data_IF_939569937898
#
_entry.id   IF_939569937898
#
_cell.length_a   1.000
_cell.length_b   1.000
_cell.length_c   1.000
_cell.angle_alpha   90.00
_cell.angle_beta   90.00
_cell.angle_gamma   90.00
#
_symmetry.space_group_name_H-M   'P 1'
#
loop_
_entity.id
_entity.type
_entity.pdbx_description
1 polymer ?
#
# COMPACT_ATOMS: atom_id res chain seq x y z
N UNK A 1 42.13 -104.85 17.37
CA UNK A 1 42.73 -103.83 18.47
C UNK A 1 42.17 -102.67 17.95
N UNK A 2 41.89 -101.57 19.10
CA UNK A 2 41.21 -100.78 18.39
C UNK A 2 42.05 -99.53 18.66
N UNK A 3 41.73 -98.20 18.20
CA UNK A 3 41.70 -97.48 18.37
C UNK A 3 41.34 -95.87 17.75
N UNK A 4 40.06 -95.68 17.69
CA UNK A 4 39.28 -94.41 17.33
C UNK A 4 40.55 -93.48 18.34
N UNK A 5 40.97 -92.26 17.04
CA UNK A 5 40.97 -91.08 17.67
C UNK A 5 39.56 -90.28 17.21
N UNK A 6 38.98 -89.31 18.11
CA UNK A 6 38.02 -88.65 18.22
C UNK A 6 38.23 -87.22 17.74
N UNK A 7 38.24 -87.40 16.30
CA UNK A 7 38.07 -86.21 16.14
C UNK A 7 36.52 -85.10 16.49
N UNK A 8 36.76 -83.87 17.52
CA UNK A 8 35.29 -83.02 17.90
C UNK A 8 35.27 -82.47 16.92
N UNK A 9 34.29 -83.08 15.98
CA UNK A 9 33.13 -81.95 15.27
C UNK A 9 32.42 -81.03 15.96
N UNK A 10 32.77 -80.14 16.62
CA UNK A 10 31.90 -78.74 17.19
C UNK A 10 31.17 -78.78 15.12
N UNK A 11 29.99 -78.56 15.49
CA UNK A 11 28.89 -78.45 14.61
C UNK A 11 28.75 -77.07 14.14
N UNK A 12 29.15 -76.00 13.22
CA UNK A 12 29.08 -74.91 13.06
C UNK A 12 27.83 -74.34 13.36
N UNK A 13 27.91 -73.54 14.80
CA UNK A 13 26.68 -72.61 15.27
C UNK A 13 26.13 -71.42 14.10
N UNK A 14 25.04 -72.01 13.46
CA UNK A 14 24.30 -71.00 12.87
C UNK A 14 23.96 -69.64 13.45
N UNK A 15 24.59 -68.61 13.01
CA UNK A 15 24.31 -67.21 13.48
C UNK A 15 22.99 -66.65 14.03
N UNK A 16 22.50 -66.15 15.13
CA UNK A 16 21.45 -65.88 14.84
C UNK A 16 20.33 -65.13 14.00
N UNK A 17 19.07 -65.40 13.78
CA UNK A 17 18.78 -64.35 12.71
C UNK A 17 18.69 -63.30 12.84
N UNK A 18 19.26 -62.78 14.29
CA UNK A 18 19.27 -61.05 14.39
C UNK A 18 20.81 -61.22 13.63
N UNK A 19 21.65 -62.19 13.63
CA UNK A 19 23.45 -61.65 12.64
C UNK A 19 23.31 -62.05 11.50
N UNK A 20 22.00 -62.65 11.04
CA UNK A 20 21.73 -63.15 9.34
C UNK A 20 22.38 -61.75 8.52
N UNK A 21 22.76 -61.88 7.59
CA UNK A 21 23.59 -60.67 6.60
C UNK A 21 22.43 -60.06 6.14
N UNK A 22 21.31 -60.88 5.44
CA UNK A 22 20.03 -60.20 4.85
C UNK A 22 19.41 -59.42 6.14
N UNK A 23 19.28 -59.69 6.79
CA UNK A 23 18.29 -59.38 8.41
C UNK A 23 19.18 -57.82 8.49
N UNK A 24 20.23 -58.12 8.45
CA UNK A 24 21.50 -56.84 8.62
C UNK A 24 20.70 -55.81 7.75
N UNK A 25 20.90 -56.28 6.43
CA UNK A 25 20.84 -55.22 5.29
C UNK A 25 19.10 -55.03 5.33
N UNK A 26 18.15 -55.61 5.73
CA UNK A 26 16.99 -54.76 6.02
C UNK A 26 16.85 -53.94 6.82
N UNK A 27 17.51 -54.05 8.09
CA UNK A 27 17.47 -53.04 9.37
C UNK A 27 18.39 -51.81 9.14
N UNK A 28 19.39 -51.63 8.02
CA UNK A 28 19.65 -50.67 7.20
C UNK A 28 19.03 -49.84 6.33
N UNK A 29 18.36 -50.55 5.65
CA UNK A 29 17.46 -49.97 4.70
C UNK A 29 16.43 -49.81 5.36
N UNK A 30 16.17 -49.51 6.51
CA UNK A 30 14.67 -49.21 6.88
C UNK A 30 15.23 -48.03 7.97
N UNK A 31 16.64 -48.24 8.68
CA UNK A 31 17.34 -46.91 9.41
C UNK A 31 17.43 -46.05 8.00
N UNK A 32 18.01 -46.15 7.04
CA UNK A 32 17.95 -45.04 6.05
C UNK A 32 16.64 -44.56 5.20
N UNK A 33 15.48 -45.28 5.23
CA UNK A 33 14.34 -44.82 5.26
C UNK A 33 14.02 -44.06 6.19
N UNK A 34 14.11 -44.51 7.16
CA UNK A 34 13.64 -43.43 8.57
C UNK A 34 14.35 -42.07 8.39
N UNK A 35 15.97 -41.88 8.22
CA UNK A 35 16.43 -41.21 8.10
C UNK A 35 15.89 -39.86 6.88
N UNK A 36 16.01 -40.25 5.77
CA UNK A 36 15.30 -40.16 4.73
C UNK A 36 13.68 -39.46 4.96
N UNK A 37 12.83 -39.81 5.52
CA UNK A 37 11.66 -39.87 5.78
C UNK A 37 11.22 -38.39 6.69
N UNK A 38 12.31 -38.34 7.67
CA UNK A 38 12.23 -37.30 8.80
C UNK A 38 12.86 -36.04 8.15
N UNK A 39 13.61 -36.17 7.09
CA UNK A 39 14.41 -34.96 6.36
C UNK A 39 12.43 -34.29 5.63
N UNK A 40 11.96 -32.81 6.32
CA UNK A 40 11.15 -32.41 5.61
C UNK A 40 11.87 -30.86 5.57
N UNK A 41 11.65 -30.13 4.59
CA UNK A 41 11.79 -28.82 5.07
C UNK A 41 11.52 -28.19 6.11
N UNK A 42 12.36 -27.01 6.50
CA UNK A 42 11.78 -26.41 7.78
C UNK A 42 10.03 -25.45 7.04
N UNK A 43 9.31 -25.42 8.56
CA UNK A 43 7.98 -25.08 8.28
C UNK A 43 7.82 -23.70 7.84
N UNK A 44 8.92 -23.13 8.05
CA UNK A 44 9.26 -21.70 7.74
C UNK A 44 9.36 -21.44 6.08
N UNK A 45 10.27 -22.56 5.53
CA UNK A 45 10.61 -22.40 4.07
C UNK A 45 8.88 -23.13 3.51
N UNK A 46 8.47 -23.91 4.01
CA UNK A 46 7.42 -24.34 3.14
C UNK A 46 6.16 -23.01 3.24
N UNK A 47 6.14 -22.71 4.08
CA UNK A 47 5.15 -21.63 4.54
C UNK A 47 5.78 -20.59 3.53
N UNK A 48 6.83 -19.77 3.36
CA UNK A 48 7.53 -18.95 2.42
C UNK A 48 7.35 -19.25 1.33
N UNK A 49 6.85 -20.46 0.50
CA UNK A 49 7.15 -20.67 -0.61
C UNK A 49 5.65 -20.70 -0.71
N UNK A 50 4.41 -21.33 0.10
CA UNK A 50 3.14 -21.52 0.15
C UNK A 50 2.77 -19.88 -0.41
N UNK A 51 3.53 -18.66 0.60
CA UNK A 51 2.63 -17.46 0.38
C UNK A 51 3.66 -16.82 -0.60
N UNK A 52 4.57 -16.86 -1.05
CA UNK A 52 5.15 -16.32 -2.84
C UNK A 52 4.31 -16.82 -3.41
N UNK A 53 3.87 -18.07 -3.37
CA UNK A 53 3.06 -18.54 -4.43
C UNK A 53 1.79 -18.48 -4.79
N UNK A 54 1.37 -17.54 -3.61
CA UNK A 54 -0.08 -17.09 -3.53
C UNK A 54 -0.20 -15.78 -4.23
N UNK A 55 -1.08 -16.15 -5.50
CA UNK A 55 -1.49 -14.79 -6.33
C UNK A 55 -2.64 -14.35 -5.83
N UNK A 56 -2.17 -12.71 -5.52
CA UNK A 56 -2.98 -12.03 -4.98
C UNK A 56 -4.85 -12.02 -5.66
N UNK A 57 -5.72 -11.23 -5.43
CA UNK A 57 -7.08 -11.98 -5.65
C UNK A 57 -6.60 -10.92 -6.59
N UNK A 58 -7.50 -10.94 -8.09
CA UNK A 58 -7.39 -9.79 -9.54
C UNK A 58 -7.44 -8.26 -9.38
N UNK A 59 -8.18 -8.09 -8.17
CA UNK A 59 -8.44 -6.78 -7.61
C UNK A 59 -7.48 -6.44 -6.48
N UNK A 60 -6.95 -6.74 -5.85
CA UNK A 60 -6.18 -6.51 -4.76
C UNK A 60 -5.56 -4.87 -5.34
N UNK A 61 -4.64 -4.89 -6.09
CA UNK A 61 -4.08 -3.61 -7.09
C UNK A 61 -5.09 -2.67 -7.14
N UNK A 62 -6.33 -2.82 -7.95
CA UNK A 62 -7.40 -1.91 -7.54
C UNK A 62 -7.97 -1.64 -6.31
N UNK A 63 -7.74 -2.47 -5.39
CA UNK A 63 -8.53 -1.59 -4.09
C UNK A 63 -7.35 -1.27 -3.20
N UNK A 64 -5.86 -1.15 -3.47
CA UNK A 64 -5.09 -0.55 -2.96
C UNK A 64 -5.06 0.72 -3.97
N UNK A 65 -5.35 1.13 -5.30
CA UNK A 65 -4.89 1.89 -5.79
C UNK A 65 -6.45 3.25 -5.58
N UNK A 66 -7.64 2.09 -5.18
CA UNK A 66 -8.74 3.29 -5.00
C UNK A 66 -8.49 3.62 -3.36
N UNK A 67 -7.93 2.51 -2.36
CA UNK A 67 -7.94 3.36 -0.79
C UNK A 67 -6.42 4.60 -1.44
N UNK A 68 -5.28 4.53 -1.89
CA UNK A 68 -4.62 5.19 -1.66
C UNK A 68 -5.19 6.89 -2.54
N UNK A 69 -6.13 6.79 -3.71
CA UNK A 69 -6.35 8.17 -4.03
C UNK A 69 -7.48 8.39 -3.28
N UNK A 70 -7.84 7.90 -2.33
CA UNK A 70 -9.43 8.25 -1.37
C UNK A 70 -8.51 9.01 -0.25
N UNK A 71 -7.23 8.66 0.29
CA UNK A 71 -6.61 8.71 0.87
C UNK A 71 -5.85 10.22 0.32
N UNK A 72 -5.62 10.12 -1.00
CA UNK A 72 -5.16 11.87 -1.63
C UNK A 72 -6.06 12.38 -1.84
N UNK A 73 -7.08 12.38 -2.16
CA UNK A 73 -8.52 13.10 -1.59
C UNK A 73 -8.96 13.77 -0.27
N UNK A 74 -8.68 12.74 0.51
CA UNK A 74 -8.77 13.32 2.19
C UNK A 74 -7.96 14.41 3.01
N UNK A 75 -6.51 14.38 1.98
CA UNK A 75 -5.37 15.12 2.25
C UNK A 75 -5.87 16.36 1.67
N UNK A 76 -6.37 16.86 0.39
CA UNK A 76 -6.37 17.46 -0.30
C UNK A 76 -6.89 18.74 0.42
N UNK A 77 -6.37 19.56 0.83
CA UNK A 77 -6.94 20.75 1.82
C UNK A 77 -7.45 21.77 0.78
N UNK A 78 -8.83 22.58 0.75
CA UNK A 78 -8.96 24.09 -0.12
C UNK A 78 -8.01 25.36 0.05
N UNK A 79 -7.53 25.86 -0.85
CA UNK A 79 -6.30 26.56 -1.02
C UNK A 79 -6.67 27.96 0.05
N UNK A 80 -6.01 28.23 0.50
CA UNK A 80 -5.95 29.62 1.70
C UNK A 80 -6.95 30.69 1.03
N UNK A 81 -6.96 31.19 2.01
CA UNK A 81 -7.88 32.86 0.87
C UNK A 81 -7.19 33.99 1.87
N UNK A 82 -6.21 34.89 0.79
CA UNK A 82 -5.96 36.04 0.78
C UNK A 82 -6.43 37.23 1.05
N UNK A 83 -6.79 37.17 2.52
CA UNK A 83 -7.51 38.35 3.40
C UNK A 83 -7.28 39.74 2.97
N UNK A 84 -5.61 39.91 2.65
CA UNK A 84 -5.21 40.79 2.78
C UNK A 84 -4.94 41.54 1.33
N UNK A 85 -5.16 40.50 0.40
CA UNK A 85 -4.67 40.93 -1.05
C UNK A 85 -6.37 41.07 -1.40
N UNK A 86 -6.99 40.77 -0.69
CA UNK A 86 -8.72 41.03 -0.63
C UNK A 86 -9.13 42.59 -0.04
N UNK A 87 -9.01 43.08 1.10
CA UNK A 87 -8.62 44.18 1.49
C UNK A 87 -8.10 45.13 0.66
N UNK A 88 -7.14 44.76 0.17
CA UNK A 88 -5.86 45.63 -1.02
C UNK A 88 -6.69 46.32 -2.11
N UNK A 89 -7.26 44.94 -2.85
CA UNK A 89 -7.81 44.85 -4.46
C UNK A 89 -9.18 45.59 -4.00
N UNK A 90 -9.75 45.49 -2.99
CA UNK A 90 -11.33 46.21 -2.60
C UNK A 90 -11.05 47.54 -2.22
N UNK A 91 -9.73 48.21 -1.47
CA UNK A 91 -9.48 49.54 -1.27
C UNK A 91 -9.14 49.99 -2.24
N UNK A 92 -8.19 49.46 -3.96
CA UNK A 92 -8.22 50.14 -5.13
C UNK A 92 -9.47 50.33 -5.43
N UNK A 93 -10.21 49.07 -5.85
CA UNK A 93 -11.62 49.60 -6.57
C UNK A 93 -11.95 50.85 -5.87
N UNK A 94 -11.95 51.18 -4.36
CA UNK A 94 -12.88 52.11 -4.13
C UNK A 94 -12.10 53.36 -4.52
N UNK A 95 -10.90 53.28 -4.35
CA UNK A 95 -9.73 55.16 -4.41
C UNK A 95 -9.72 54.44 -6.29
N UNK A 96 -9.98 54.24 -7.50
CA UNK A 96 -10.27 54.21 -8.50
C UNK A 96 -11.61 54.96 -8.92
N UNK A 97 -12.89 54.71 -8.83
CA UNK A 97 -13.96 55.47 -8.43
C UNK A 97 -13.99 56.32 -7.60
N UNK A 98 -12.96 56.38 -6.58
CA UNK A 98 -13.37 57.95 -5.26
C UNK A 98 -13.78 58.72 -6.10
N UNK A 99 -14.84 59.57 -5.95
CA UNK A 99 -14.92 61.09 -6.31
C UNK A 99 -14.31 61.92 -5.96
N UNK A 100 -13.41 62.87 -6.85
CA UNK A 100 -12.17 63.73 -7.23
C UNK A 100 -12.73 65.05 -6.71
N UNK A 101 -13.88 65.42 -6.82
CA UNK A 101 -14.48 67.12 -6.78
C UNK A 101 -15.95 66.62 -6.14
N UNK A 102 -16.46 68.07 -5.40
CA UNK A 102 -17.85 68.00 -4.71
C UNK A 102 -18.67 67.48 -5.40
N UNK A 103 -18.72 67.71 -6.90
CA UNK A 103 -19.65 67.46 -7.74
C UNK A 103 -19.91 66.27 -8.09
N UNK A 104 -19.04 65.67 -8.21
CA UNK A 104 -18.76 64.05 -8.30
C UNK A 104 -18.97 63.29 -7.16
N UNK A 105 -19.18 63.45 -6.05
CA UNK A 105 -19.11 63.53 -5.10
C UNK A 105 -20.97 63.45 -4.63
N UNK A 106 -21.50 64.17 -4.68
CA UNK A 106 -23.11 64.56 -4.76
C UNK A 106 -23.58 63.66 -5.65
N UNK A 107 -22.67 63.67 -6.84
CA UNK A 107 -23.78 62.25 -7.72
C UNK A 107 -23.11 60.96 -7.74
N UNK A 108 -22.19 60.91 -6.60
CA UNK A 108 -21.47 59.64 -6.52
C UNK A 108 -22.61 58.28 -6.05
N UNK A 109 -23.99 58.34 -5.57
CA UNK A 109 -24.57 57.44 -5.58
C UNK A 109 -25.90 57.27 -6.68
N UNK A 110 -25.66 58.32 -7.59
CA UNK A 110 -26.72 57.99 -8.93
C UNK A 110 -25.15 57.79 -9.95
N UNK A 111 -24.03 57.94 -9.72
CA UNK A 111 -23.12 57.60 -11.00
C UNK A 111 -23.46 56.33 -11.29
N UNK A 112 -23.81 54.94 -10.31
CA UNK A 112 -23.47 53.64 -10.90
C UNK A 112 -22.28 53.00 -10.54
N UNK A 113 -21.19 53.70 -10.26
CA UNK A 113 -19.68 53.76 -9.65
C UNK A 113 -19.72 52.61 -8.75
N UNK A 114 -20.78 52.99 -7.38
CA UNK A 114 -20.98 52.02 -6.25
C UNK A 114 -21.24 50.92 -6.85
N UNK A 115 -22.38 50.22 -7.60
CA UNK A 115 -22.74 49.27 -8.25
C UNK A 115 -21.29 48.31 -8.98
N UNK A 116 -20.19 49.41 -9.43
CA UNK A 116 -19.27 49.05 -10.24
C UNK A 116 -18.22 48.24 -9.52
N UNK A 117 -17.36 48.90 -8.27
CA UNK A 117 -17.12 48.45 -7.21
C UNK A 117 -17.58 46.71 -6.33
N UNK A 118 -19.16 46.93 -6.47
CA UNK A 118 -19.37 45.52 -5.64
C UNK A 118 -19.35 44.43 -7.38
N UNK A 119 -19.17 44.31 -8.28
CA UNK A 119 -19.58 44.08 -9.08
C UNK A 119 -17.90 43.11 -9.31
N UNK A 120 -17.05 44.20 -9.22
CA UNK A 120 -15.56 43.92 -9.25
C UNK A 120 -15.22 43.08 -8.05
N UNK A 121 -16.05 43.44 -6.82
CA UNK A 121 -15.41 42.90 -5.57
C UNK A 121 -16.06 41.81 -5.23
N UNK A 122 -17.16 41.08 -6.14
CA UNK A 122 -18.27 39.88 -6.30
C UNK A 122 -16.96 38.47 -7.25
N UNK A 123 -16.61 39.59 -8.38
CA UNK A 123 -15.96 38.89 -9.05
C UNK A 123 -14.55 38.42 -8.44
N UNK A 124 -13.75 39.14 -8.03
CA UNK A 124 -12.75 38.55 -6.81
C UNK A 124 -13.24 37.38 -5.94
N UNK A 125 -14.23 37.48 -5.13
CA UNK A 125 -14.43 36.30 -4.07
C UNK A 125 -14.98 34.99 -5.06
N UNK A 126 -15.46 35.67 -6.09
CA UNK A 126 -15.73 34.38 -7.17
C UNK A 126 -14.48 33.04 -7.51
N UNK A 127 -13.82 34.24 -8.21
CA UNK A 127 -12.13 33.82 -8.42
C UNK A 127 -11.32 33.34 -7.28
N UNK A 128 -11.53 33.65 -6.15
CA UNK A 128 -11.06 33.36 -4.90
C UNK A 128 -11.37 32.36 -4.19
N UNK A 129 -13.24 31.43 -4.57
CA UNK A 129 -13.29 30.51 -4.44
C UNK A 129 -13.53 29.10 -5.29
N UNK A 130 -13.02 29.51 -6.49
CA UNK A 130 -12.68 28.48 -7.72
C UNK A 130 -10.97 28.30 -7.66
N UNK A 131 -10.30 29.32 -7.06
CA UNK A 131 -8.54 28.89 -6.64
C UNK A 131 -8.53 28.25 -5.63
N UNK A 132 -9.68 28.66 -4.50
CA UNK A 132 -9.45 27.58 -3.42
C UNK A 132 -10.43 26.21 -3.56
N UNK A 133 -10.37 26.13 -4.46
CA UNK A 133 -10.88 24.78 -5.28
C UNK A 133 -10.63 23.48 -6.15
N UNK A 134 -9.62 24.56 -6.76
CA UNK A 134 -8.91 23.77 -7.50
C UNK A 134 -8.30 22.64 -7.30
N UNK A 135 -7.36 22.76 -6.16
CA UNK A 135 -6.75 21.56 -5.79
C UNK A 135 -7.69 20.31 -5.16
N UNK A 136 -8.99 20.61 -4.61
CA UNK A 136 -9.46 19.61 -4.58
C UNK A 136 -10.01 19.45 -5.77
N UNK A 137 -10.83 19.96 -6.89
CA UNK A 137 -11.63 19.26 -7.93
C UNK A 137 -10.67 18.42 -8.38
N UNK A 138 -9.27 19.09 -8.60
CA UNK A 138 -8.14 18.13 -9.67
C UNK A 138 -7.95 16.85 -8.64
N UNK A 139 -7.74 16.94 -7.72
CA UNK A 139 -7.47 15.69 -6.91
C UNK A 139 -8.69 14.72 -6.85
N UNK A 140 -10.05 15.12 -6.89
CA UNK A 140 -11.45 14.35 -6.92
C UNK A 140 -11.40 13.96 -8.30
N UNK A 141 -10.90 14.09 -9.38
CA UNK A 141 -10.98 13.96 -10.40
C UNK A 141 -10.17 12.65 -11.04
N UNK A 142 -8.68 13.32 -10.58
CA UNK A 142 -7.49 11.82 -10.52
C UNK A 142 -8.20 10.58 -10.88
N UNK A 143 -8.00 9.80 -11.77
CA UNK A 143 -7.98 8.07 -11.28
C UNK A 143 -7.42 7.36 -10.56
N UNK A 144 -7.60 6.79 -9.56
CA UNK A 144 -7.26 5.56 -8.84
C UNK A 144 -6.03 4.88 -9.73
N UNK A 145 -4.50 5.00 -8.94
CA UNK A 145 -3.27 4.27 -9.40
C UNK A 145 -3.65 2.53 -9.73
N UNK A 146 -3.62 1.74 -10.07
CA UNK A 146 -3.83 0.35 -10.34
C UNK A 146 -2.67 -0.64 -10.16
#
# INVERSE_FOLDING_TARGET
MSRLVAQRYTAPVKPSPAQAPGFRKVKADVAAKKVRLAHHAPAATESKSAQDAAVAPPDDREAQGKAANAEKMNAAKPGEFNKQAFIDAVNKAIDAQAPKNLDDADKFSKSGKADKIKDEVDGKVSDGKESSAKDIDTATKAPPDT
#
